data_IF_961120748467
#
_entry.id   IF_961120748467
#
_cell.length_a   1.000
_cell.length_b   1.000
_cell.length_c   1.000
_cell.angle_alpha   90.00
_cell.angle_beta   90.00
_cell.angle_gamma   90.00
#
_symmetry.space_group_name_H-M   'P 1'
#
loop_
_entity.id
_entity.type
_entity.pdbx_description
1 polymer ?
#
# COMPACT_ATOMS: atom_id res chain seq x y z
N UNK A 1 -15.24 -1.34 17.03
CA UNK A 1 -15.74 0.08 17.69
C UNK A 1 -14.58 1.08 17.65
N UNK A 2 -14.20 1.99 18.19
CA UNK A 2 -13.39 2.91 18.26
C UNK A 2 -12.36 1.81 18.84
N UNK A 3 -11.18 2.21 19.47
CA UNK A 3 -10.15 2.29 20.23
C UNK A 3 -9.11 3.82 19.83
N UNK A 4 -8.68 3.61 21.50
CA UNK A 4 -7.67 4.34 21.51
C UNK A 4 -6.14 3.97 20.74
N UNK A 5 -5.30 4.99 20.19
CA UNK A 5 -4.09 5.02 19.45
C UNK A 5 -3.18 4.17 19.86
N UNK A 6 -2.62 3.29 19.76
CA UNK A 6 -1.72 2.92 19.99
C UNK A 6 -0.11 3.59 20.28
N UNK A 7 -0.37 4.13 18.81
CA UNK A 7 0.99 4.75 18.54
C UNK A 7 0.86 6.72 18.18
N UNK A 8 1.38 7.21 17.11
CA UNK A 8 1.02 8.57 16.80
C UNK A 8 -0.54 8.54 16.01
N UNK A 9 -1.17 9.69 16.07
CA UNK A 9 -2.33 9.99 15.60
C UNK A 9 -2.35 11.18 14.94
N UNK A 10 -3.39 11.60 14.04
CA UNK A 10 -3.78 12.59 13.61
C UNK A 10 -5.02 13.44 14.08
N UNK A 11 -5.45 14.83 14.24
CA UNK A 11 -6.12 15.26 14.40
C UNK A 11 -8.03 15.02 13.90
N UNK A 12 -8.92 14.43 14.56
CA UNK A 12 -9.90 13.93 14.08
C UNK A 12 -10.11 12.36 13.59
N UNK A 13 -9.22 12.06 13.37
CA UNK A 13 -8.80 10.54 13.27
C UNK A 13 -9.28 9.51 13.90
N UNK A 14 -10.04 8.53 13.81
CA UNK A 14 -10.99 7.76 14.39
C UNK A 14 -10.23 6.08 14.49
N UNK A 15 -9.20 5.38 14.89
CA UNK A 15 -9.03 4.74 15.31
C UNK A 15 -10.07 3.56 15.28
N UNK A 16 -9.88 2.13 14.83
CA UNK A 16 -10.57 0.87 15.05
C UNK A 16 -10.12 -0.28 14.67
N UNK A 17 -10.10 -1.46 15.39
CA UNK A 17 -10.12 -2.72 14.91
C UNK A 17 -11.36 -3.41 14.54
N UNK A 18 -11.04 -4.30 13.25
CA UNK A 18 -12.00 -5.23 12.69
C UNK A 18 -11.68 -6.60 12.23
N UNK A 19 -12.81 -7.68 12.45
CA UNK A 19 -12.00 -8.58 13.01
C UNK A 19 -13.17 -8.86 11.22
N UNK A 20 -12.02 -9.64 10.42
CA UNK A 20 -11.59 -10.40 8.69
C UNK A 20 -11.33 -11.14 8.40
N UNK A 21 -11.53 -12.43 7.42
CA UNK A 21 -11.00 -13.14 7.19
C UNK A 21 -10.14 -14.21 8.51
N UNK A 22 -10.49 -14.35 9.56
CA UNK A 22 -9.59 -14.98 10.61
C UNK A 22 -8.65 -14.08 11.12
N UNK A 23 -8.53 -12.84 11.14
CA UNK A 23 -7.96 -11.82 11.79
C UNK A 23 -8.35 -10.54 12.00
N UNK A 24 -7.30 -9.75 12.60
CA UNK A 24 -8.31 -8.14 13.10
C UNK A 24 -7.47 -7.04 12.74
N UNK A 25 -7.50 -6.33 11.34
CA UNK A 25 -7.18 -5.57 10.84
C UNK A 25 -7.05 -4.20 11.76
N UNK A 26 -6.45 -3.75 11.73
CA UNK A 26 -6.55 -2.05 12.29
C UNK A 26 -6.89 -0.98 11.74
N UNK A 27 -7.44 -0.11 11.17
CA UNK A 27 -8.10 1.02 10.30
C UNK A 27 -8.03 2.28 10.94
N UNK A 28 -7.57 3.27 10.09
CA UNK A 28 -7.87 4.79 10.90
C UNK A 28 -8.91 5.44 9.84
N UNK A 29 -10.06 6.09 10.02
CA UNK A 29 -10.70 6.41 9.26
C UNK A 29 -10.87 8.43 9.73
N UNK A 30 -11.12 8.68 8.61
CA UNK A 30 -11.08 10.70 8.41
C UNK A 30 -11.97 10.66 7.27
N UNK A 31 -13.27 12.10 8.09
CA UNK A 31 -13.89 12.40 7.10
C UNK A 31 -15.12 12.17 6.87
N UNK A 32 -16.30 12.59 6.45
CA UNK A 32 -17.73 12.13 7.01
C UNK A 32 -18.69 11.77 6.12
N UNK A 33 -18.08 12.52 4.95
CA UNK A 33 -18.73 12.57 3.46
C UNK A 33 -17.79 12.41 2.35
N UNK A 34 -18.95 12.12 1.17
CA UNK A 34 -18.14 12.00 -0.22
C UNK A 34 -18.04 10.66 -0.55
N UNK A 35 -17.43 10.32 -1.51
CA UNK A 35 -16.83 8.78 -1.82
C UNK A 35 -16.03 7.96 -0.58
N UNK A 36 -16.00 6.33 -0.49
CA UNK A 36 -15.10 6.01 0.32
C UNK A 36 -13.59 5.86 -0.57
N UNK A 37 -12.76 6.21 -0.04
CA UNK A 37 -11.22 6.09 -0.28
C UNK A 37 -10.62 4.76 1.02
N UNK A 38 -9.56 4.27 0.31
CA UNK A 38 -8.94 2.93 0.95
C UNK A 38 -7.60 3.19 0.62
N UNK A 39 -6.79 3.41 1.54
CA UNK A 39 -5.41 3.60 1.57
C UNK A 39 -4.48 2.25 1.96
N UNK A 40 -3.61 1.83 0.96
CA UNK A 40 -3.15 0.83 1.92
C UNK A 40 -1.64 0.89 1.53
N UNK A 41 -0.95 0.76 2.43
CA UNK A 41 0.61 1.04 2.85
C UNK A 41 1.72 0.52 2.08
N UNK A 42 3.05 0.54 1.86
CA UNK A 42 3.56 0.28 1.57
C UNK A 42 4.97 -0.65 2.52
N UNK A 43 6.30 -0.57 2.47
CA UNK A 43 7.18 -1.52 3.59
C UNK A 43 8.63 -0.19 3.16
N UNK A 44 8.80 -0.25 3.94
CA UNK A 44 8.37 -0.22 5.48
C UNK A 44 6.97 0.53 6.51
N UNK A 45 6.35 0.74 5.82
CA UNK A 45 5.41 1.24 6.17
C UNK A 45 4.07 0.81 7.06
N UNK A 46 3.46 1.88 7.51
CA UNK A 46 1.60 1.27 8.23
C UNK A 46 0.79 2.85 7.83
N UNK A 47 -0.41 2.58 7.99
CA UNK A 47 -1.28 3.90 7.60
C UNK A 47 -0.56 4.95 8.09
N UNK A 48 0.26 4.96 8.76
CA UNK A 48 0.64 6.73 8.73
C UNK A 48 1.65 7.50 7.73
N UNK A 49 2.09 6.38 6.66
CA UNK A 49 2.47 6.76 5.62
C UNK A 49 1.56 8.03 5.22
N UNK A 50 -0.03 8.05 5.47
CA UNK A 50 -0.69 8.84 4.71
C UNK A 50 -1.40 9.53 5.60
N UNK A 51 -0.01 9.88 6.33
CA UNK A 51 -0.95 10.78 7.79
C UNK A 51 -1.21 12.22 7.22
N UNK A 52 -0.62 12.89 6.35
CA UNK A 52 -0.46 14.14 5.65
C UNK A 52 -1.36 13.82 4.24
N UNK A 53 -1.26 13.09 3.70
CA UNK A 53 -2.94 12.66 2.31
C UNK A 53 -3.76 12.34 3.18
N UNK A 54 -4.39 12.01 4.34
CA UNK A 54 -5.24 11.76 4.52
C UNK A 54 -6.51 13.03 5.00
N UNK A 55 -5.68 14.52 5.46
CA UNK A 55 -6.88 15.49 6.09
C UNK A 55 -6.99 16.17 4.66
N UNK A 56 -6.35 16.03 3.43
CA UNK A 56 -6.92 16.86 1.98
C UNK A 56 -7.77 16.13 1.84
N UNK A 57 -7.54 14.90 2.00
CA UNK A 57 -8.67 13.71 1.25
C UNK A 57 -9.83 13.81 1.79
N UNK A 58 -9.44 13.94 3.32
CA UNK A 58 -11.06 13.91 4.10
C UNK A 58 -11.93 15.09 4.15
N UNK A 59 -11.46 16.71 3.67
CA UNK A 59 -12.04 17.34 3.29
C UNK A 59 -13.63 17.31 2.19
N UNK A 60 -13.50 16.50 1.12
CA UNK A 60 -14.49 15.82 0.46
C UNK A 60 -14.94 14.73 0.12
N UNK A 61 -13.88 13.49 1.44
CA UNK A 61 -14.25 11.98 1.21
C UNK A 61 -14.37 11.41 2.33
N UNK A 62 -14.66 10.04 2.64
CA UNK A 62 -14.56 9.47 3.47
C UNK A 62 -13.20 8.67 2.99
N UNK A 63 -12.39 8.78 4.45
CA UNK A 63 -10.93 8.40 3.92
C UNK A 63 -10.68 7.09 5.13
N UNK A 64 -10.33 6.09 4.68
CA UNK A 64 -9.87 4.26 5.50
C UNK A 64 -8.61 4.69 5.21
N UNK A 65 -7.68 4.35 6.12
CA UNK A 65 -5.79 3.93 5.60
C UNK A 65 -6.09 2.67 6.83
N UNK A 66 -6.27 1.26 6.37
CA UNK A 66 -5.39 0.47 7.26
C UNK A 66 -4.01 -0.35 7.08
N UNK A 67 -3.84 -1.03 8.36
CA UNK A 67 -2.57 -1.49 8.56
C UNK A 67 -2.91 -2.78 7.65
N UNK A 68 -1.86 -3.48 6.72
CA UNK A 68 -2.23 -4.93 6.45
C UNK A 68 -1.70 -5.82 7.80
N UNK A 69 -2.50 -7.32 7.82
CA UNK A 69 -2.43 -8.00 8.46
C UNK A 69 -0.43 -8.31 8.52
N UNK A 70 -0.19 -8.77 9.87
CA UNK A 70 1.63 -8.63 9.91
C UNK A 70 2.20 -7.04 9.89
N UNK A 71 1.61 -5.90 9.56
CA UNK A 71 1.78 -4.32 9.82
C UNK A 71 1.39 -3.82 10.98
N UNK A 72 1.89 -2.42 11.48
CA UNK A 72 0.94 -1.69 12.18
C UNK A 72 0.48 -1.99 13.52
N UNK A 73 -0.56 -1.71 13.68
CA UNK A 73 -1.63 -2.15 14.68
C UNK A 73 -2.14 -3.61 14.78
N UNK A 74 -2.21 -4.05 13.25
CA UNK A 74 -3.25 -5.17 13.05
C UNK A 74 -2.50 -6.38 13.97
N UNK A 75 -3.42 -7.45 13.50
CA UNK A 75 -2.64 -8.74 14.22
C UNK A 75 -1.50 -8.93 13.55
N UNK A 76 -0.72 -10.03 13.60
CA UNK A 76 0.69 -10.61 12.94
C UNK A 76 -0.17 -11.63 11.83
N UNK A 77 1.06 -11.46 10.98
CA UNK A 77 0.49 -12.86 9.67
C UNK A 77 0.94 -13.83 10.83
N UNK A 78 0.57 -14.75 9.84
CA UNK A 78 0.67 -16.60 9.76
C UNK A 78 1.41 -16.72 8.81
N UNK A 79 1.64 -18.17 8.68
CA UNK A 79 3.13 -18.77 7.39
C UNK A 79 2.27 -18.93 6.69
N UNK A 80 0.70 -18.85 6.42
CA UNK A 80 0.33 -19.13 5.13
C UNK A 80 -0.74 -17.56 4.31
N UNK A 81 0.17 -16.21 5.43
CA UNK A 81 0.11 -15.05 4.47
C UNK A 81 0.70 -14.94 3.56
N UNK A 82 0.31 -14.37 2.21
CA UNK A 82 0.45 -13.81 1.02
C UNK A 82 -0.58 -13.09 0.14
N UNK A 83 -0.16 -12.45 -0.98
CA UNK A 83 -0.99 -11.14 -1.75
C UNK A 83 -2.63 -11.97 -1.55
N UNK A 84 -2.65 -13.33 -1.94
CA UNK A 84 -4.26 -13.71 -1.93
C UNK A 84 -4.83 -13.75 -0.51
N UNK A 85 -4.63 -13.93 0.53
CA UNK A 85 -4.41 -13.46 1.65
C UNK A 85 -5.00 -12.13 2.04
N UNK A 86 -3.71 -11.22 1.85
CA UNK A 86 -3.98 -9.89 1.95
C UNK A 86 -5.29 -9.33 0.75
N UNK A 87 -5.21 -9.67 -0.47
CA UNK A 87 -6.37 -9.52 -0.66
C UNK A 87 -7.90 -9.67 -0.44
N UNK A 88 -8.01 -10.58 -0.14
CA UNK A 88 -9.44 -11.38 1.12
C UNK A 88 -9.28 -10.55 2.51
N UNK A 89 -8.72 -10.10 3.00
CA UNK A 89 -8.63 -9.15 3.94
C UNK A 89 -9.44 -8.10 3.85
N UNK A 90 -8.98 -7.45 2.79
CA UNK A 90 -9.02 -5.95 2.19
C UNK A 90 -10.46 -6.28 1.50
N UNK A 91 -10.74 -7.52 1.34
CA UNK A 91 -12.49 -7.43 0.83
C UNK A 91 -13.26 -7.21 1.67
N UNK A 92 -12.87 -8.57 2.54
CA UNK A 92 -14.01 -8.73 3.62
C UNK A 92 -13.72 -7.23 4.52
N UNK A 93 -12.63 -6.19 4.79
CA UNK A 93 -12.59 -4.94 5.05
C UNK A 93 -13.92 -3.60 4.47
N UNK A 94 -13.77 -3.95 3.49
CA UNK A 94 -14.48 -3.09 2.41
C UNK A 94 -15.99 -3.74 2.69
N UNK A 95 -16.19 -4.84 2.47
CA UNK A 95 -17.65 -5.30 2.92
C UNK A 95 -17.90 -4.86 4.12
N UNK A 96 -17.27 -4.98 5.53
CA UNK A 96 -17.45 -4.89 6.79
C UNK A 96 -18.08 -3.23 7.10
N UNK A 97 -17.09 -2.30 6.61
CA UNK A 97 -17.19 -0.93 6.32
C UNK A 97 -18.56 -0.65 6.01
N UNK A 98 -19.40 -1.35 4.88
CA UNK A 98 -20.57 -1.00 4.31
C UNK A 98 -20.53 0.26 3.74
N UNK A 99 -19.85 0.77 2.99
CA UNK A 99 -19.90 2.39 2.34
C UNK A 99 -20.28 2.21 0.93
N UNK A 100 -20.08 0.82 0.07
CA UNK A 100 -20.11 0.74 -1.53
C UNK A 100 -18.60 0.39 -2.13
N UNK A 101 -18.78 0.69 -3.35
CA UNK A 101 -17.38 0.65 -4.26
C UNK A 101 -16.42 1.39 -3.49
N UNK A 102 -15.02 0.93 -2.89
CA UNK A 102 -14.15 1.96 -2.81
C UNK A 102 -13.01 2.43 -3.59
N UNK A 103 -12.07 3.51 -3.87
CA UNK A 103 -11.36 3.91 -4.66
C UNK A 103 -10.24 3.78 -3.84
N UNK A 104 -9.68 2.75 -4.75
CA UNK A 104 -8.56 1.74 -3.97
C UNK A 104 -7.30 2.56 -4.51
N UNK A 105 -6.22 2.73 -3.35
CA UNK A 105 -5.44 3.82 -3.50
C UNK A 105 -3.89 2.71 -2.60
N UNK A 106 -3.21 2.17 -3.00
CA UNK A 106 -2.35 0.87 -2.81
C UNK A 106 -0.74 1.46 -3.33
N UNK A 107 0.39 1.79 -2.59
CA UNK A 107 1.28 1.66 -2.73
C UNK A 107 2.71 0.83 -2.54
N UNK A 108 3.72 1.05 -3.47
CA UNK A 108 4.40 -0.34 -3.28
C UNK A 108 4.65 -1.35 -2.97
N UNK A 109 4.95 -2.42 -2.22
CA UNK A 109 4.74 -3.91 -2.29
C UNK A 109 3.38 -4.19 -2.08
N UNK A 110 2.20 -3.35 -1.52
CA UNK A 110 0.74 -3.46 -1.67
C UNK A 110 0.22 -3.85 -3.01
N UNK A 111 0.93 -3.31 -3.87
CA UNK A 111 0.67 -3.45 -5.42
C UNK A 111 0.23 -4.43 -5.86
N UNK A 112 0.98 -5.36 -5.55
CA UNK A 112 0.02 -6.64 -5.74
C UNK A 112 -0.92 -7.48 -5.02
N UNK A 113 -1.22 -7.35 -3.66
CA UNK A 113 -2.68 -6.92 -3.38
C UNK A 113 -3.63 -7.09 -3.76
N UNK A 114 -3.31 -5.36 -4.03
CA UNK A 114 -4.32 -4.54 -4.48
C UNK A 114 -4.67 -4.82 -5.98
N UNK A 115 -4.04 -5.15 -6.82
CA UNK A 115 -4.23 -5.35 -8.25
C UNK A 115 -4.71 -6.62 -8.30
N UNK A 116 -4.70 -7.41 -7.09
CA UNK A 116 -5.14 -8.78 -6.91
C UNK A 116 -6.67 -8.96 -6.82
N UNK A 117 -6.81 -7.64 -5.51
CA UNK A 117 -8.13 -7.18 -5.22
C UNK A 117 -9.15 -6.93 -6.12
N UNK A 118 -8.40 -5.92 -7.00
CA UNK A 118 -9.40 -5.20 -7.76
C UNK A 118 -9.78 -5.89 -8.68
N UNK A 119 -9.15 -7.20 -9.37
CA UNK A 119 -9.22 -8.42 -10.39
C UNK A 119 -9.90 -9.07 -10.15
N UNK A 120 -10.21 -9.61 -8.96
CA UNK A 120 -10.53 -10.57 -8.22
C UNK A 120 -12.59 -10.10 -7.66
N UNK A 121 -12.09 -9.03 -7.00
CA UNK A 121 -13.89 -8.46 -6.70
C UNK A 121 -14.06 -6.97 -7.14
N UNK A 122 -14.43 -7.22 -8.57
CA UNK A 122 -14.06 -5.54 -9.47
C UNK A 122 -15.51 -4.46 -8.49
N UNK A 123 -16.56 -5.13 -8.15
CA UNK A 123 -17.75 -4.50 -7.91
C UNK A 123 -17.44 -4.29 -6.69
N UNK A 124 -16.13 -4.66 -6.12
CA UNK A 124 -15.97 -3.85 -4.55
C UNK A 124 -15.00 -2.59 -4.78
N UNK A 125 -14.97 -2.20 -6.20
CA UNK A 125 -13.65 -0.80 -6.48
C UNK A 125 -14.21 -0.09 -7.00
N UNK A 126 -14.20 0.96 -7.07
CA UNK A 126 -15.23 2.23 -7.77
C UNK A 126 -13.67 2.51 -8.86
N UNK A 127 -12.51 2.73 -8.49
CA UNK A 127 -11.32 2.81 -8.95
C UNK A 127 -10.02 2.67 -8.58
N UNK A 128 -8.70 2.24 -8.83
CA UNK A 128 -7.30 1.77 -8.68
C UNK A 128 -6.65 2.79 -8.77
N UNK A 129 -5.87 3.35 -7.80
CA UNK A 129 -4.64 4.13 -8.20
C UNK A 129 -3.48 3.49 -7.42
N UNK A 130 -2.18 3.31 -8.25
CA UNK A 130 -0.73 2.45 -8.27
C UNK A 130 0.05 3.72 -7.96
N UNK A 131 0.91 4.25 -7.10
CA UNK A 131 2.11 4.50 -6.45
C UNK A 131 3.05 3.93 -6.54
N UNK A 132 4.34 4.49 -7.02
CA UNK A 132 5.38 3.69 -6.78
C UNK A 132 5.35 2.22 -6.68
N UNK A 133 4.42 1.64 -7.33
CA UNK A 133 4.32 -0.03 -7.27
C UNK A 133 4.72 -0.54 -8.60
N UNK A 134 5.54 -2.12 -8.25
CA UNK A 134 5.28 -2.96 -9.64
C UNK A 134 4.51 -3.97 -9.35
N UNK A 135 4.17 -5.04 -10.18
CA UNK A 135 3.80 -6.31 -10.31
C UNK A 135 4.84 -7.78 -10.43
N UNK A 136 5.00 -8.44 -9.65
CA UNK A 136 5.43 -10.06 -10.44
C UNK A 136 4.79 -10.30 -11.57
N UNK A 137 5.79 -10.67 -12.09
CA UNK A 137 5.57 -11.52 -13.86
C UNK A 137 5.72 -10.23 -14.62
N UNK A 138 5.46 -8.65 -14.31
CA UNK A 138 5.58 -7.09 -15.25
C UNK A 138 7.26 -6.68 -14.81
N UNK A 139 8.28 -6.96 -13.86
CA UNK A 139 9.26 -6.99 -13.89
C UNK A 139 9.76 -6.74 -12.82
N UNK A 140 8.83 -6.91 -11.66
CA UNK A 140 8.97 -6.53 -10.13
C UNK A 140 9.96 -7.22 -9.38
N UNK A 141 10.36 -8.89 -10.13
CA UNK A 141 11.06 -9.68 -9.33
C UNK A 141 12.33 -9.18 -9.98
N UNK A 142 12.74 -8.62 -10.94
CA UNK A 142 13.76 -7.95 -11.33
C UNK A 142 14.84 -7.14 -9.96
N UNK A 143 14.02 -6.86 -9.41
CA UNK A 143 14.67 -5.80 -7.77
C UNK A 143 15.23 -7.19 -7.14
N UNK A 144 14.69 -8.00 -7.14
CA UNK A 144 15.53 -9.32 -6.17
C UNK A 144 17.27 -9.95 -7.17
N UNK A 145 17.55 -9.37 -8.22
CA UNK A 145 18.55 -9.72 -8.54
C UNK A 145 19.64 -8.61 -8.67
N UNK A 146 20.51 -8.89 -7.57
CA UNK A 146 21.42 -7.76 -6.60
C UNK A 146 22.31 -7.39 -7.96
N UNK A 147 22.90 -8.73 -8.96
CA UNK A 147 24.46 -8.64 -9.92
C UNK A 147 23.45 -7.52 -11.06
N UNK A 148 22.23 -7.26 -10.99
CA UNK A 148 21.86 -6.02 -12.13
C UNK A 148 21.68 -4.55 -11.31
N UNK A 149 21.45 -4.62 -10.26
CA UNK A 149 21.29 -3.58 -9.26
C UNK A 149 20.16 -3.49 -8.74
N UNK A 150 19.15 -4.62 -8.32
CA UNK A 150 18.60 -4.90 -7.30
C UNK A 150 18.89 -4.67 -5.71
N UNK A 151 17.86 -4.83 -5.27
CA UNK A 151 18.08 -4.72 -3.75
C UNK A 151 18.31 -5.93 -2.96
N UNK A 152 19.18 -5.99 -2.41
CA UNK A 152 19.68 -7.28 -1.43
C UNK A 152 18.82 -7.50 -0.63
N UNK A 153 18.12 -6.63 0.13
CA UNK A 153 16.64 -6.98 1.02
C UNK A 153 15.65 -7.87 0.46
N UNK A 154 15.45 -7.97 -0.68
CA UNK A 154 14.43 -8.60 -1.39
C UNK A 154 14.16 -10.24 -0.84
N UNK A 155 15.54 -10.63 -1.04
CA UNK A 155 15.67 -11.96 -0.29
C UNK A 155 15.87 -12.27 1.17
N UNK A 156 16.43 -11.10 1.87
CA UNK A 156 16.23 -11.39 3.19
C UNK A 156 14.64 -11.01 3.88
N UNK A 157 13.83 -10.33 2.93
CA UNK A 157 12.40 -9.89 3.68
C UNK A 157 11.51 -11.12 3.17
N UNK A 158 12.18 -11.91 2.12
CA UNK A 158 11.19 -13.15 1.54
C UNK A 158 11.40 -14.14 2.19
N UNK A 159 12.23 -14.40 3.32
CA UNK A 159 12.88 -15.65 3.76
C UNK A 159 12.21 -15.58 5.27
N UNK A 160 11.45 -16.48 5.70
CA UNK A 160 11.02 -16.36 7.02
C UNK A 160 11.96 -16.55 8.32
N UNK A 161 11.76 -15.96 9.14
CA UNK A 161 12.62 -15.96 10.22
C UNK A 161 14.71 -15.27 10.26
N UNK A 162 15.06 -14.95 9.07
CA UNK A 162 15.61 -14.06 8.45
C UNK A 162 15.73 -12.68 8.60
N UNK A 163 14.69 -11.93 8.89
CA UNK A 163 14.70 -10.49 9.19
C UNK A 163 14.91 -10.21 10.40
N UNK A 164 13.63 -11.11 11.41
CA UNK A 164 13.67 -11.23 13.03
C UNK A 164 14.89 -11.42 13.23
N UNK A 165 16.53 -12.36 12.78
CA UNK A 165 17.50 -12.56 12.91
C UNK A 165 18.60 -11.85 13.13
N UNK A 166 18.37 -10.79 11.70
CA UNK A 166 19.22 -10.13 11.52
C UNK A 166 19.07 -8.71 12.02
N UNK A 167 17.53 -7.97 12.45
CA UNK A 167 17.47 -7.19 12.44
C UNK A 167 16.78 -6.75 13.84
N UNK A 168 16.48 -7.77 14.61
CA UNK A 168 15.87 -7.60 15.86
C UNK A 168 16.68 -6.70 16.91
N UNK A 169 16.23 -5.81 17.39
CA UNK A 169 17.16 -4.50 18.37
C UNK A 169 17.45 -3.66 17.20
N UNK A 170 17.23 -3.32 16.42
CA UNK A 170 17.92 -2.67 15.01
C UNK A 170 16.84 -2.35 13.71
N UNK A 171 15.46 -2.14 14.22
CA UNK A 171 14.23 -1.65 13.05
C UNK A 171 14.45 -0.49 13.08
N UNK A 172 14.56 0.19 13.92
CA UNK A 172 14.96 1.96 13.77
C UNK A 172 16.11 2.22 13.20
N UNK A 173 17.03 1.66 13.14
CA UNK A 173 17.99 1.94 12.26
C UNK A 173 18.09 0.89 10.93
N UNK A 174 17.49 0.10 10.55
CA UNK A 174 17.47 -0.91 9.49
C UNK A 174 16.17 0.60 8.85
N UNK A 175 14.87 1.03 8.73
CA UNK A 175 14.09 1.88 8.34
C UNK A 175 14.94 3.04 8.42
N UNK A 176 14.78 3.41 9.70
CA UNK A 176 15.43 5.33 9.51
C UNK A 176 16.69 5.71 8.98
N UNK A 177 17.91 4.73 8.89
CA UNK A 177 19.47 4.94 8.30
C UNK A 177 19.79 4.24 6.94
N UNK A 178 18.78 3.35 7.12
CA UNK A 178 19.25 2.43 5.53
C UNK A 178 17.87 2.67 4.72
N UNK A 179 16.23 2.51 4.83
CA UNK A 179 15.41 2.40 3.98
C UNK A 179 15.10 3.32 3.27
N UNK A 180 14.11 4.60 4.00
CA UNK A 180 13.74 5.36 4.14
C UNK A 180 15.11 6.19 3.04
N UNK A 181 16.11 6.64 3.69
CA UNK A 181 16.99 7.30 3.07
C UNK A 181 17.72 7.05 1.72
N UNK A 182 17.72 5.90 1.33
CA UNK A 182 18.26 5.05 0.11
C UNK A 182 17.50 5.48 -0.95
N UNK A 183 15.91 5.81 -0.88
CA UNK A 183 14.86 5.99 -1.82
C UNK A 183 14.07 7.21 -1.85
N UNK A 184 14.12 8.06 -0.86
CA UNK A 184 14.04 9.33 -0.29
C UNK A 184 14.77 10.20 -1.36
N UNK A 185 13.97 10.69 -1.69
CA UNK A 185 14.79 12.25 -3.04
C UNK A 185 14.78 13.30 -2.10
N UNK A 186 13.68 13.41 -1.49
CA UNK A 186 13.51 15.16 -0.35
C UNK A 186 14.23 14.44 1.00
N UNK A 187 15.55 15.03 1.09
CA UNK A 187 16.00 15.13 2.50
C UNK A 187 14.97 15.31 3.85
N UNK A 188 15.10 14.25 4.76
CA UNK A 188 14.24 14.98 6.23
C UNK A 188 12.41 14.77 5.86
N UNK A 189 12.45 14.22 4.75
CA UNK A 189 10.71 14.04 4.61
C UNK A 189 9.94 13.11 5.46
N UNK A 190 10.80 11.92 5.62
CA UNK A 190 10.84 11.03 6.86
C UNK A 190 11.38 11.61 7.84
N UNK A 191 10.85 11.95 9.22
CA UNK A 191 11.32 12.50 10.42
C UNK A 191 11.61 11.38 11.62
N UNK A 192 12.41 11.22 12.62
CA UNK A 192 12.85 10.79 13.40
C UNK A 192 11.23 10.05 14.60
N UNK A 193 10.46 10.75 13.94
CA UNK A 193 9.10 10.54 14.98
C UNK A 193 8.71 9.74 14.23
N UNK A 194 8.32 9.80 12.56
CA UNK A 194 7.91 8.76 11.77
C UNK A 194 8.60 7.08 11.66
N UNK A 195 10.05 7.89 11.93
CA UNK A 195 10.86 6.38 11.81
C UNK A 195 10.46 5.64 13.17
N UNK A 196 10.31 6.91 14.55
CA UNK A 196 10.49 5.07 15.56
C UNK A 196 8.26 5.10 15.58
N UNK A 197 7.76 5.80 14.54
CA UNK A 197 6.26 5.28 14.63
C UNK A 197 6.23 3.68 13.68
N UNK A 198 7.32 3.86 12.17
CA UNK A 198 7.23 2.34 11.55
C UNK A 198 8.14 1.61 12.67
N UNK A 199 8.69 2.03 12.87
CA UNK A 199 10.03 1.32 13.77
C UNK A 199 9.44 -0.11 15.27
N UNK A 200 8.38 1.24 15.59
CA UNK A 200 7.59 0.54 16.88
C UNK A 200 6.52 -0.95 16.78
N UNK A 201 6.23 -1.03 15.27
CA UNK A 201 5.38 -2.48 14.80
C UNK A 201 6.51 -3.56 14.33
N UNK A 202 7.79 -3.15 14.03
CA UNK A 202 8.23 -4.06 13.50
C UNK A 202 9.28 -5.23 14.74
N UNK A 203 9.28 -3.97 16.06
CA UNK A 203 10.14 -4.34 16.96
C UNK A 203 9.19 -5.56 17.79
N UNK A 204 7.75 -5.95 17.31
CA UNK A 204 7.06 -6.81 18.12
C UNK A 204 7.52 -8.35 17.74
N UNK A 205 7.75 -9.11 18.15
CA UNK A 205 8.39 -10.53 18.00
C UNK A 205 7.11 -11.13 16.95
N UNK A 206 7.84 -11.94 15.73
CA UNK A 206 6.92 -11.90 14.15
C UNK A 206 6.31 -10.48 13.52
N UNK A 207 6.99 -9.28 13.96
CA UNK A 207 6.66 -7.93 13.47
C UNK A 207 6.87 -7.97 11.95
N UNK A 208 8.21 -8.82 11.77
CA UNK A 208 8.60 -8.90 9.80
C UNK A 208 7.38 -9.91 9.09
N UNK A 209 6.80 -10.57 9.75
CA UNK A 209 6.16 -11.90 9.08
C UNK A 209 5.34 -11.48 8.07
N UNK A 210 4.55 -9.77 8.40
CA UNK A 210 4.15 -9.54 7.43
C UNK A 210 5.03 -9.23 6.00
N UNK A 211 5.78 -8.89 5.89
CA UNK A 211 6.49 -8.37 4.79
C UNK A 211 7.23 -9.34 4.32
N UNK A 212 7.47 -10.60 5.14
CA UNK A 212 8.01 -11.44 4.52
C UNK A 212 7.08 -12.19 3.65
N UNK A 213 5.61 -12.42 4.01
CA UNK A 213 4.71 -13.21 3.26
C UNK A 213 4.18 -12.01 1.52
N UNK A 214 4.46 -10.58 1.83
CA UNK A 214 4.08 -9.74 0.69
C UNK A 214 5.75 -10.22 -0.13
N UNK A 215 6.72 -9.83 0.25
CA UNK A 215 7.68 -10.04 -0.08
C UNK A 215 8.56 -11.81 -1.21
N UNK A 216 7.67 -12.50 -0.35
CA UNK A 216 7.64 -14.10 -0.74
C UNK A 216 6.37 -14.15 -2.11
N UNK A 217 5.77 -13.41 -2.38
CA UNK A 217 4.56 -13.39 -3.12
C UNK A 217 4.80 -12.74 -3.93
N UNK A 218 6.24 -11.69 -4.17
CA UNK A 218 6.86 -10.98 -5.31
C UNK A 218 7.19 -12.15 -6.33
N UNK A 219 8.24 -12.85 -5.30
CA UNK A 219 9.30 -13.86 -5.89
C UNK A 219 8.77 -15.31 -6.24
N UNK A 220 6.80 -15.73 -5.91
CA UNK A 220 6.04 -16.79 -6.43
C UNK A 220 5.37 -16.38 -7.02
N UNK A 221 4.60 -15.57 -7.11
CA UNK A 221 3.42 -15.06 -8.05
C UNK A 221 3.43 -14.51 -9.38
N UNK A 222 4.45 -14.56 -10.29
CA UNK A 222 4.84 -14.11 -11.18
C UNK A 222 3.45 -14.36 -12.25
N UNK A 223 3.22 -16.16 -12.01
CA UNK A 223 2.67 -16.60 -13.53
C UNK A 223 1.22 -15.91 -12.94
N UNK A 224 0.88 -16.37 -11.80
CA UNK A 224 -0.61 -16.02 -11.10
C UNK A 224 -0.91 -14.36 -11.41
N UNK A 225 -0.07 -13.66 -11.48
CA UNK A 225 -0.24 -12.58 -11.64
C UNK A 225 -0.23 -12.00 -13.32
N UNK A 226 0.11 -12.74 -14.27
CA UNK A 226 0.18 -12.37 -14.85
C UNK A 226 -1.15 -13.17 -15.98
N UNK A 227 -1.42 -14.23 -15.41
CA UNK A 227 -2.65 -15.22 -15.65
C UNK A 227 -4.03 -14.22 -15.41
N UNK A 228 -3.80 -13.56 -14.28
CA UNK A 228 -5.55 -12.74 -13.97
C UNK A 228 -5.38 -11.33 -14.87
N UNK A 229 -3.86 -10.32 -15.05
CA UNK A 229 -3.83 -10.06 -16.09
C UNK A 229 -4.07 -10.41 -17.63
N UNK A 230 -4.25 -11.04 -17.77
CA UNK A 230 -4.44 -11.60 -19.25
C UNK A 230 -6.07 -11.96 -19.25
N UNK A 231 -6.85 -12.27 -18.49
CA UNK A 231 -8.24 -12.48 -17.90
C UNK A 231 -9.27 -11.41 -18.51
N UNK A 232 -8.88 -10.01 -18.33
CA UNK A 232 -9.04 -9.18 -18.05
C UNK A 232 -10.63 -8.91 -17.47
N UNK A 233 -9.26 -8.92 -16.11
CA UNK A 233 -10.03 -8.80 -14.86
C UNK A 233 -9.82 -7.07 -14.01
N UNK A 234 -9.14 -6.33 -14.15
CA UNK A 234 -9.09 -4.57 -14.25
C UNK A 234 -10.17 -3.86 -15.03
N UNK A 235 -11.33 -3.48 -14.41
CA UNK A 235 -12.81 -2.93 -15.06
C UNK A 235 -12.68 -2.23 -14.82
N UNK A 236 -11.75 -1.26 -13.82
CA UNK A 236 -11.84 -0.23 -13.09
C UNK A 236 -10.73 0.88 -13.84
N UNK A 237 -11.20 2.60 -13.69
CA UNK A 237 -10.34 3.01 -14.53
C UNK A 237 -9.48 3.27 -12.95
N UNK A 238 -8.15 3.37 -13.77
CA UNK A 238 -6.53 3.28 -12.80
C UNK A 238 -5.54 4.44 -13.37
N UNK A 239 -5.20 5.34 -11.94
CA UNK A 239 -4.10 6.06 -11.82
C UNK A 239 -2.98 5.33 -11.65
N UNK A 240 -1.92 5.41 -12.48
CA UNK A 240 -0.48 5.52 -11.97
C UNK A 240 0.61 6.65 -11.44
N UNK A 241 0.82 6.43 -11.03
CA UNK A 241 1.52 7.68 -9.85
C UNK A 241 3.17 7.04 -10.06
N UNK A 242 3.88 7.96 -10.42
CA UNK A 242 5.60 7.66 -10.68
C UNK A 242 5.91 8.95 -9.92
N UNK A 243 7.13 8.67 -9.31
CA UNK A 243 8.27 9.35 -9.18
C UNK A 243 9.76 9.07 -8.60
N UNK A 244 10.22 8.48 -7.65
CA UNK A 244 11.11 7.86 -8.20
C UNK A 244 11.63 6.89 -8.60
N UNK A 245 10.57 5.83 -9.15
CA UNK A 245 10.71 4.61 -9.96
C UNK A 245 10.22 5.65 -11.66
N UNK A 246 10.19 6.74 -11.50
CA UNK A 246 9.81 7.05 -12.93
C UNK A 246 8.47 6.45 -13.73
N UNK A 247 8.65 6.29 -14.85
CA UNK A 247 7.03 5.56 -15.56
C UNK A 247 7.05 4.23 -15.53
N UNK A 248 7.75 3.33 -14.16
CA UNK A 248 8.00 2.01 -14.34
C UNK A 248 6.18 1.78 -13.47
N UNK A 249 5.74 2.46 -12.75
CA UNK A 249 4.04 2.17 -12.49
C UNK A 249 3.20 2.12 -13.45
N UNK A 250 3.43 3.38 -14.37
CA UNK A 250 2.43 2.99 -15.84
C UNK A 250 2.77 2.27 -16.83
N UNK A 251 4.44 2.11 -16.87
CA UNK A 251 4.71 0.95 -17.86
C UNK A 251 4.07 -0.60 -17.10
N UNK A 252 3.65 -1.27 -16.56
CA UNK A 252 3.64 -1.87 -15.48
C UNK A 252 1.71 -1.76 -15.55
N UNK A 253 1.26 -0.68 -15.27
CA UNK A 253 0.17 -0.99 -15.11
C UNK A 253 -1.08 -0.92 -16.17
N UNK A 254 -0.12 -0.29 -17.91
CA UNK A 254 -0.53 -0.30 -18.95
C UNK A 254 -0.56 -1.90 -19.98
N UNK A 255 0.44 -2.43 -18.77
CA UNK A 255 0.35 -3.80 -19.33
C UNK A 255 -0.02 -5.19 -19.05
N UNK A 256 -0.35 -5.06 -17.26
CA UNK A 256 -1.55 -5.64 -16.46
C UNK A 256 -2.79 -5.34 -16.54
N UNK A 257 -3.28 -4.29 -17.39
CA UNK A 257 -4.74 -3.60 -17.75
C UNK A 257 -4.85 -3.66 -18.80
N UNK A 258 -4.68 -4.18 -20.08
CA UNK A 258 -4.14 -3.84 -21.30
C UNK A 258 -5.94 -2.99 -22.12
N UNK A 259 -6.97 -3.97 -21.55
CA UNK A 259 -8.63 -3.34 -21.46
C UNK A 259 -9.10 -1.79 -20.87
N UNK A 260 -8.38 -1.23 -20.00
CA UNK A 260 -8.44 -0.84 -19.21
C UNK A 260 -7.90 1.04 -19.53
N UNK A 261 -8.84 2.25 -19.03
CA UNK A 261 -8.05 3.78 -19.26
C UNK A 261 -7.21 3.34 -17.99
N UNK A 262 -5.93 3.55 -18.45
CA UNK A 262 -4.45 3.64 -17.28
C UNK A 262 -4.01 5.40 -17.72
N UNK A 263 -4.37 6.06 -16.82
CA UNK A 263 -3.93 7.36 -16.71
C UNK A 263 -2.25 7.67 -15.83
N UNK A 264 -1.49 8.05 -16.16
CA UNK A 264 -0.27 8.01 -15.53
C UNK A 264 0.33 9.72 -15.02
N UNK A 265 1.03 9.98 -13.86
CA UNK A 265 1.14 11.39 -13.33
C UNK A 265 2.76 11.02 -13.29
N UNK A 266 3.97 11.92 -12.98
CA UNK A 266 5.32 12.35 -12.87
C UNK A 266 4.97 13.05 -11.28
N UNK A 267 5.39 12.56 -10.47
CA UNK A 267 5.43 13.66 -9.35
C UNK A 267 7.37 13.84 -9.07
N UNK A 268 7.48 14.18 -9.63
CA UNK A 268 8.90 14.96 -9.96
C UNK A 268 9.41 15.46 -8.93
N UNK A 269 10.64 15.63 -8.65
CA UNK A 269 11.42 15.56 -7.14
C UNK A 269 11.00 14.82 -6.05
N UNK A 270 10.10 14.27 -6.13
CA UNK A 270 9.57 13.11 -5.10
C UNK A 270 10.57 11.53 -5.40
N UNK A 271 11.26 11.22 -3.93
CA UNK A 271 11.58 9.53 -4.93
C UNK A 271 10.42 8.53 -4.20
N UNK A 272 10.67 6.98 -4.29
CA UNK A 272 9.83 6.09 -4.24
C UNK A 272 8.72 6.63 -2.53
N UNK A 273 8.64 7.27 -1.47
CA UNK A 273 8.31 7.12 -0.44
C UNK A 273 6.99 8.40 -1.18
N UNK A 274 6.47 8.39 -2.26
CA UNK A 274 5.68 9.95 -2.62
C UNK A 274 4.72 10.47 -1.39
N UNK A 275 4.29 9.63 -1.08
CA UNK A 275 3.06 10.40 0.03
C UNK A 275 3.33 11.05 0.66
N UNK A 276 5.00 10.73 1.69
CA UNK A 276 5.55 11.48 2.55
C UNK A 276 6.20 12.39 2.06
N UNK A 277 7.08 12.17 1.00
CA UNK A 277 7.96 13.02 -0.19
C UNK A 277 7.14 14.39 -0.71
N UNK A 278 6.23 14.29 -1.12
CA UNK A 278 5.10 15.14 -1.66
C UNK A 278 3.65 14.95 -1.60
N UNK A 279 3.22 15.33 -0.48
CA UNK A 279 1.65 14.63 0.13
C UNK A 279 0.82 15.40 -0.49
N UNK A 280 0.99 16.59 -0.58
CA UNK A 280 0.02 17.59 -1.01
C UNK A 280 -0.24 17.37 -2.49
N UNK A 281 0.59 16.73 -3.03
CA UNK A 281 0.66 16.82 -4.73
C UNK A 281 0.12 15.55 -4.94
N UNK A 282 0.39 14.15 -4.07
CA UNK A 282 -0.15 12.88 -3.90
C UNK A 282 -2.02 13.11 -3.57
N UNK A 283 -2.00 13.69 -2.54
CA UNK A 283 -3.37 13.89 -2.40
C UNK A 283 -4.20 14.94 -3.74
N UNK A 284 -3.28 15.54 -4.41
CA UNK A 284 -4.27 16.56 -5.27
C UNK A 284 -4.04 15.32 -6.16
N UNK A 285 -3.57 14.79 -6.84
CA UNK A 285 -3.91 13.85 -8.01
C UNK A 285 -4.95 12.29 -7.27
N UNK A 286 -4.91 11.87 -6.35
CA UNK A 286 -5.99 11.31 -6.24
C UNK A 286 -7.22 11.57 -5.83
N UNK A 287 -7.23 12.84 -5.48
CA UNK A 287 -8.71 13.51 -5.38
C UNK A 287 -9.44 14.12 -6.67
N UNK A 288 -8.37 14.47 -7.61
CA UNK A 288 -8.67 14.81 -8.63
C UNK A 288 -9.31 13.50 -9.62
N UNK A 289 -8.39 12.55 -9.51
CA UNK A 289 -9.19 11.33 -10.69
C UNK A 289 -9.94 11.01 -9.87
N UNK A 290 -10.51 10.79 -8.60
CA UNK A 290 -11.46 10.18 -7.56
C UNK A 290 -13.15 11.18 -8.29
N UNK A 291 -12.69 12.19 -8.02
CA UNK A 291 -13.49 13.48 -8.13
C UNK A 291 -13.82 12.78 -10.09
N UNK A 292 -13.70 12.64 -11.09
CA UNK A 292 -13.83 12.42 -12.54
C UNK A 292 -14.48 11.48 -12.67
N UNK A 293 -13.64 10.36 -11.62
CA UNK A 293 -14.50 8.89 -11.42
C UNK A 293 -15.62 8.75 -10.99
N UNK A 294 -16.21 9.58 -10.27
CA UNK A 294 -17.33 9.87 -9.54
C UNK A 294 -18.26 10.31 -9.97
N UNK A 295 -17.74 11.78 -11.05
CA UNK A 295 -18.88 12.69 -12.05
C UNK A 295 -19.47 11.45 -13.24
N UNK A 296 -18.10 10.58 -13.43
CA UNK A 296 -18.60 9.50 -15.12
C UNK A 296 -18.99 8.32 -14.37
N UNK A 297 -19.73 8.19 -12.96
CA UNK A 297 -20.50 7.45 -12.68
C UNK A 297 -22.14 7.66 -12.30
N UNK A 298 -22.58 9.30 -11.79
CA UNK A 298 -23.48 9.81 -11.53
C UNK A 298 -24.49 10.04 -13.45
N UNK A 299 -23.40 10.16 -14.11
CA UNK A 299 -24.06 10.65 -15.76
C UNK A 299 -24.37 9.50 -16.56
#
# INVERSE_FOLDING_TARGET
MPIDALGRTISGAIHDRIAVNGTHLHYVSLGTSGSPILLVHGFPETWWAFHEVMPVLAERHRVHAVDLRGFGDSDLANDEFDSKVAAEDLHQLITALGKGPMHLVAQDISGTTAFRLAATHPDAIASFTAIEMGLPGFGMEAFADVTNGGAWYFGVMATRGIPDMLLAGREAAFVGDYMFPSMCAVPDAVGEGDVAEFARTYARPGGWDGATGLYASVLKEGEKIVALAQSDAIRVPVLAIGAGGGPFTEHTMKRAAPGTDVRSIQIGGAGHYAAMEAPERVAAAIRDFVGEVDAARIA
#
